data_IF_894500513688
#
_entry.id   IF_894500513688
#
_cell.length_a   1.000
_cell.length_b   1.000
_cell.length_c   1.000
_cell.angle_alpha   90.00
_cell.angle_beta   90.00
_cell.angle_gamma   90.00
#
_symmetry.space_group_name_H-M   'P 1'
#
loop_
_entity.id
_entity.type
_entity.pdbx_description
1 polymer ?
#
# COMPACT_ATOMS: atom_id res chain seq x y z
N UNK A 1 -7.21 7.51 25.69
CA UNK A 1 -6.34 6.95 25.38
C UNK A 1 -6.36 7.15 23.70
N UNK A 2 -5.60 7.68 22.95
CA UNK A 2 -5.65 7.54 21.44
C UNK A 2 -5.60 6.37 21.20
N UNK A 3 -6.62 5.64 20.40
CA UNK A 3 -6.42 4.46 19.94
C UNK A 3 -5.74 4.25 18.12
N UNK A 4 -5.45 5.27 18.36
CA UNK A 4 -4.68 5.31 16.83
C UNK A 4 -3.71 4.88 16.70
N UNK A 5 -2.78 3.91 16.10
CA UNK A 5 -1.55 3.19 15.95
C UNK A 5 -0.79 4.65 15.52
N UNK A 6 0.53 4.53 15.95
CA UNK A 6 1.69 5.61 15.73
C UNK A 6 2.16 4.97 13.87
N UNK A 7 1.56 6.00 13.06
CA UNK A 7 1.77 5.53 11.30
C UNK A 7 3.53 6.47 11.08
N UNK A 8 4.29 5.75 11.44
CA UNK A 8 5.63 6.20 10.76
C UNK A 8 5.52 5.65 9.53
N UNK A 9 6.21 6.87 8.97
CA UNK A 9 6.59 7.22 7.58
C UNK A 9 8.11 6.98 6.69
N UNK A 10 8.47 6.38 6.32
CA UNK A 10 10.19 5.80 5.68
C UNK A 10 10.46 5.61 4.24
N UNK A 11 11.24 6.53 3.84
CA UNK A 11 11.70 5.84 2.61
C UNK A 11 12.12 4.71 1.91
N UNK A 12 11.74 4.22 0.95
CA UNK A 12 11.78 2.88 0.40
C UNK A 12 13.29 1.93 0.81
N UNK A 13 14.37 2.48 0.44
CA UNK A 13 15.61 2.49 0.55
C UNK A 13 16.12 2.54 2.02
N UNK A 14 15.61 3.06 3.04
CA UNK A 14 15.58 3.15 4.20
C UNK A 14 14.39 2.06 4.70
N UNK A 15 13.53 1.51 4.31
CA UNK A 15 12.23 0.62 4.93
C UNK A 15 13.08 -0.77 5.48
N UNK A 16 13.90 -1.37 5.20
CA UNK A 16 14.19 -2.67 5.62
C UNK A 16 15.05 -2.25 6.72
N UNK A 17 15.98 -1.46 6.79
CA UNK A 17 16.86 -1.21 8.28
C UNK A 17 15.86 -0.76 9.48
N UNK A 18 15.03 -0.03 9.30
CA UNK A 18 13.92 0.35 9.78
C UNK A 18 13.68 -0.31 10.58
N UNK A 19 12.27 -1.12 9.93
CA UNK A 19 11.97 -1.98 10.10
C UNK A 19 12.56 -3.62 11.12
N UNK A 20 13.68 -3.58 10.60
CA UNK A 20 14.81 -3.95 11.58
C UNK A 20 14.87 -3.79 13.22
N UNK A 21 15.28 -2.22 13.05
CA UNK A 21 15.62 -1.49 14.15
C UNK A 21 14.06 -1.29 15.04
N UNK A 22 12.69 -1.42 14.53
CA UNK A 22 11.66 -0.87 15.32
C UNK A 22 11.26 -2.21 15.42
N UNK A 23 11.39 -3.28 15.33
CA UNK A 23 10.30 -5.21 15.70
C UNK A 23 11.38 -5.55 16.36
N UNK A 24 10.13 -6.24 17.09
CA UNK A 24 10.67 -7.11 18.52
C UNK A 24 11.86 -8.09 18.17
N UNK A 25 11.50 -8.63 16.64
CA UNK A 25 12.21 -10.05 16.15
C UNK A 25 12.74 -9.77 15.12
N UNK A 26 13.36 -8.54 14.74
CA UNK A 26 14.15 -8.20 13.34
C UNK A 26 13.26 -8.42 12.09
N UNK A 27 11.80 -7.88 12.15
CA UNK A 27 11.06 -7.97 11.13
C UNK A 27 9.69 -7.66 11.55
N UNK A 28 9.06 -7.50 10.12
CA UNK A 28 6.90 -7.08 10.63
C UNK A 28 6.45 -8.27 10.61
N UNK A 29 5.95 -8.41 11.66
CA UNK A 29 4.48 -9.52 11.84
C UNK A 29 3.47 -9.52 10.81
N UNK A 30 2.83 -8.62 10.19
CA UNK A 30 2.68 -8.73 8.85
C UNK A 30 2.90 -7.58 8.50
N UNK A 31 2.69 -8.34 6.10
CA UNK A 31 3.41 -7.15 5.62
C UNK A 31 2.35 -6.84 4.36
N UNK A 32 1.65 -5.67 4.24
CA UNK A 32 1.01 -5.33 2.78
C UNK A 32 1.70 -5.17 1.63
N UNK A 33 2.11 -5.51 0.58
CA UNK A 33 2.60 -5.13 -0.37
C UNK A 33 1.40 -4.49 -1.28
N UNK A 34 1.17 -3.24 -1.68
CA UNK A 34 -0.18 -2.38 -2.38
C UNK A 34 0.80 -1.53 -3.20
N UNK A 35 1.99 -1.58 -3.46
CA UNK A 35 2.70 -0.70 -4.69
C UNK A 35 2.31 -1.25 -6.11
N UNK A 36 2.89 -2.62 -5.98
CA UNK A 36 3.39 -3.18 -7.24
C UNK A 36 4.56 -2.79 -8.10
N UNK A 37 5.60 -1.75 -7.79
CA UNK A 37 6.49 -1.30 -8.27
C UNK A 37 7.39 -2.12 -8.56
N UNK A 38 8.97 -1.94 -9.45
CA UNK A 38 9.49 -2.76 -9.26
C UNK A 38 10.73 -2.94 -7.65
N UNK A 39 10.86 -3.99 -7.56
CA UNK A 39 11.70 -4.53 -5.86
C UNK A 39 11.01 -4.33 -5.05
N UNK A 40 9.41 -4.12 -4.91
CA UNK A 40 8.42 -3.91 -3.71
C UNK A 40 8.08 -4.75 -3.35
N UNK A 41 7.77 -5.97 -4.29
CA UNK A 41 7.95 -7.34 -3.36
C UNK A 41 9.14 -7.96 -2.93
N UNK A 42 10.22 -7.94 -3.18
CA UNK A 42 11.29 -8.10 -2.88
C UNK A 42 11.20 -7.60 -1.03
N UNK A 43 11.58 -6.63 -1.09
CA UNK A 43 11.21 -5.79 -0.16
C UNK A 43 10.04 -6.01 1.01
N UNK A 44 9.34 -6.07 0.49
CA UNK A 44 8.12 -6.87 1.12
C UNK A 44 8.61 -8.35 2.07
N UNK A 45 9.04 -9.22 1.07
CA UNK A 45 9.59 -10.53 2.23
C UNK A 45 10.44 -10.41 3.03
N UNK A 46 11.70 -9.56 2.81
CA UNK A 46 12.97 -9.36 3.20
C UNK A 46 12.38 -8.29 4.53
N UNK A 47 11.52 -7.32 4.53
CA UNK A 47 10.67 -7.06 6.01
C UNK A 47 10.34 -7.92 6.67
N UNK A 48 10.04 -8.91 6.37
CA UNK A 48 8.93 -9.75 6.68
C UNK A 48 10.18 -10.78 7.97
N UNK A 49 9.58 -11.00 9.17
CA UNK A 49 10.21 -11.51 10.02
C UNK A 49 10.01 -13.19 9.75
N UNK A 50 10.51 -13.98 10.87
CA UNK A 50 10.36 -15.40 10.26
C UNK A 50 8.77 -15.54 10.80
N UNK A 51 8.04 -16.57 10.09
CA UNK A 51 7.00 -16.92 10.40
C UNK A 51 5.57 -15.77 9.88
N UNK A 52 5.97 -14.71 9.28
CA UNK A 52 5.08 -13.61 8.84
C UNK A 52 4.07 -13.96 8.07
N UNK A 53 3.15 -13.07 7.91
CA UNK A 53 2.21 -13.23 6.68
C UNK A 53 3.02 -11.88 5.70
N UNK A 54 3.01 -12.54 4.39
CA UNK A 54 2.91 -10.89 3.49
C UNK A 54 1.92 -11.74 2.77
N UNK A 55 1.01 -10.47 2.46
CA UNK A 55 -0.17 -10.30 1.73
C UNK A 55 0.28 -9.18 0.74
N UNK A 56 0.25 -9.91 -0.88
CA UNK A 56 0.46 -8.75 -1.80
C UNK A 56 -1.01 -8.62 -2.55
N UNK A 57 -1.16 -7.23 -2.66
CA UNK A 57 -2.68 -7.10 -2.66
C UNK A 57 -1.98 -5.94 -3.92
N UNK A 58 -1.08 -5.63 -4.70
CA UNK A 58 -0.50 -4.89 -5.69
C UNK A 58 -0.77 -5.74 -7.11
N UNK A 59 -0.86 -5.08 -7.99
CA UNK A 59 -1.07 -5.96 -9.11
C UNK A 59 0.37 -5.25 -9.86
N UNK A 60 0.71 -6.71 -10.74
CA UNK A 60 2.08 -6.65 -10.83
C UNK A 60 1.79 -6.49 -12.90
N UNK A 61 2.58 -6.07 -13.47
CA UNK A 61 2.95 -6.13 -14.87
C UNK A 61 3.86 -7.07 -15.41
N UNK A 62 4.76 -7.64 -14.29
CA UNK A 62 5.67 -8.81 -14.75
C UNK A 62 6.06 -10.23 -13.40
N UNK A 63 6.20 -10.81 -13.96
CA UNK A 63 5.98 -12.14 -12.72
C UNK A 63 7.28 -11.82 -12.17
N UNK A 64 7.13 -12.24 -10.83
CA UNK A 64 7.41 -12.07 -9.49
C UNK A 64 8.24 -13.02 -8.79
N UNK A 65 9.65 -13.37 -8.91
CA UNK A 65 10.46 -14.20 -8.51
C UNK A 65 10.29 -14.51 -6.92
N UNK A 66 10.22 -16.16 -6.12
CA UNK A 66 10.05 -16.28 -5.24
C UNK A 66 11.94 -17.14 -4.78
N UNK A 67 12.51 -16.33 -4.35
CA UNK A 67 14.10 -16.81 -4.12
C UNK A 67 14.20 -17.83 -3.24
N UNK A 68 13.61 -19.01 -3.55
CA UNK A 68 13.41 -19.80 -1.94
C UNK A 68 15.17 -20.65 -1.31
N UNK A 69 15.53 -20.32 -1.80
CA UNK A 69 17.23 -20.52 -0.99
C UNK A 69 17.38 -19.23 0.02
N UNK A 70 17.57 -18.02 -0.73
CA UNK A 70 16.58 -16.88 0.35
C UNK A 70 15.99 -17.07 1.26
N UNK A 71 15.21 -17.32 1.14
CA UNK A 71 13.49 -17.44 1.89
C UNK A 71 13.78 -18.40 3.28
N UNK A 72 14.77 -19.25 3.01
CA UNK A 72 14.83 -20.63 3.67
C UNK A 72 14.93 -20.85 5.00
N UNK A 73 14.22 -20.77 5.92
CA UNK A 73 14.15 -20.65 7.60
C UNK A 73 12.87 -19.55 7.50
N UNK A 74 12.53 -18.65 6.95
CA UNK A 74 11.78 -17.47 7.49
C UNK A 74 9.74 -18.49 7.78
N UNK A 75 9.86 -19.35 6.51
CA UNK A 75 8.44 -20.02 7.00
C UNK A 75 7.30 -19.25 6.68
N UNK A 76 7.41 -18.37 5.79
CA UNK A 76 6.49 -17.13 5.36
C UNK A 76 4.93 -17.90 4.72
N UNK A 77 4.27 -17.20 5.39
CA UNK A 77 2.48 -17.26 4.47
C UNK A 77 2.76 -15.82 3.37
N UNK A 78 2.29 -16.62 2.48
CA UNK A 78 1.92 -15.71 1.47
C UNK A 78 0.81 -15.67 0.92
N UNK A 79 -0.09 -14.58 0.61
CA UNK A 79 -1.45 -14.20 0.66
C UNK A 79 -1.79 -13.18 -0.85
N UNK A 80 -2.22 -13.56 -1.76
CA UNK A 80 -2.75 -12.56 -3.22
C UNK A 80 -4.25 -12.93 -2.89
N UNK A 81 -4.50 -11.12 -3.30
CA UNK A 81 -6.58 -11.23 -3.81
C UNK A 81 -6.11 -10.04 -4.09
N UNK A 82 -7.14 -9.92 -5.17
CA UNK A 82 -7.72 -8.80 -5.58
C UNK A 82 -8.82 -7.89 -4.76
N UNK A 83 -9.19 -7.00 -5.44
CA UNK A 83 -10.29 -5.92 -4.89
C UNK A 83 -11.72 -6.79 -5.17
N UNK A 84 -12.23 -7.43 -4.96
CA UNK A 84 -14.06 -8.16 -5.42
C UNK A 84 -15.37 -7.04 -4.72
N UNK A 85 -14.94 -6.12 -4.25
CA UNK A 85 -15.87 -5.42 -3.76
C UNK A 85 -16.99 -5.61 -2.34
N UNK A 86 -16.23 -7.05 -1.96
CA UNK A 86 -17.06 -7.55 -0.66
C UNK A 86 -17.28 -6.52 0.40
N UNK A 87 -16.68 -5.64 0.53
CA UNK A 87 -16.20 -4.78 1.70
C UNK A 87 -16.44 -3.45 1.33
N UNK A 88 -17.44 -3.27 0.25
CA UNK A 88 -17.27 -1.41 -0.14
C UNK A 88 -19.10 -1.15 0.63
N UNK A 89 -19.13 -2.21 1.30
CA UNK A 89 -20.83 -1.56 2.29
C UNK A 89 -20.05 -1.04 3.51
N UNK A 90 -19.74 -1.78 3.94
CA UNK A 90 -19.04 -1.71 5.10
C UNK A 90 -18.05 -0.17 5.09
N UNK A 91 -17.00 -0.54 4.23
CA UNK A 91 -16.26 1.04 3.92
C UNK A 91 -17.16 2.27 4.00
N UNK A 92 -18.46 1.68 3.16
CA UNK A 92 -19.03 3.33 2.55
C UNK A 92 -19.87 3.81 3.92
N UNK A 93 -20.32 2.55 4.95
CA UNK A 93 -20.88 3.08 5.83
C UNK A 93 -19.57 3.54 7.21
N UNK A 94 -18.37 3.24 7.61
CA UNK A 94 -17.25 3.54 7.89
C UNK A 94 -17.06 5.34 7.72
N UNK A 95 -16.97 5.27 6.14
CA UNK A 95 -17.32 6.84 5.64
C UNK A 95 -18.29 7.37 6.25
N UNK A 96 -19.60 7.14 5.93
CA UNK A 96 -21.17 7.91 6.20
C UNK A 96 -20.89 8.46 7.89
N UNK A 97 -19.96 7.13 8.73
CA UNK A 97 -19.89 7.68 10.47
C UNK A 97 -18.97 8.32 10.69
N UNK A 98 -18.35 8.71 9.66
CA UNK A 98 -17.12 9.96 9.76
C UNK A 98 -16.32 8.70 10.70
N UNK A 99 -16.16 7.96 10.93
CA UNK A 99 -15.00 6.76 10.87
C UNK A 99 -13.70 6.96 10.07
N UNK A 100 -14.06 6.68 9.31
CA UNK A 100 -13.00 6.90 7.89
C UNK A 100 -13.20 7.98 6.95
N UNK A 101 -11.88 9.13 6.92
CA UNK A 101 -11.97 10.24 5.98
C UNK A 101 -11.38 10.16 5.05
N UNK A 102 -11.92 10.23 3.89
CA UNK A 102 -11.16 10.19 2.32
C UNK A 102 -11.20 11.63 1.72
N UNK A 103 -12.12 12.43 2.40
CA UNK A 103 -11.63 14.06 1.68
C UNK A 103 -10.36 14.15 1.29
N UNK A 104 -9.22 13.77 2.22
CA UNK A 104 -7.72 14.36 2.19
C UNK A 104 -7.06 13.70 1.30
N UNK A 105 -7.67 12.90 0.42
CA UNK A 105 -7.11 11.90 -0.72
C UNK A 105 -7.51 12.27 -1.99
N UNK A 106 -8.29 13.41 -2.05
CA UNK A 106 -9.18 14.30 -3.21
C UNK A 106 -8.17 15.32 -3.17
N UNK A 107 -6.96 15.57 -3.53
CA UNK A 107 -6.31 16.82 -3.94
C UNK A 107 -6.70 17.68 -4.73
N UNK A 108 -6.79 17.40 -6.16
CA UNK A 108 -7.60 18.13 -7.30
C UNK A 108 -9.03 17.61 -7.56
N UNK A 109 -9.65 19.45 -8.39
CA UNK A 109 -10.58 18.77 -9.23
C UNK A 109 -10.68 19.40 -10.24
N UNK A 110 -11.51 18.81 -11.18
CA UNK A 110 -11.64 19.04 -12.61
C UNK A 110 -12.64 18.94 -13.47
N UNK A 111 -13.60 19.94 -13.82
CA UNK A 111 -14.47 19.56 -14.71
C UNK A 111 -14.40 18.65 -16.02
N UNK A 112 -15.02 17.78 -16.33
CA UNK A 112 -14.93 16.43 -17.60
C UNK A 112 -14.58 17.54 -18.78
N UNK A 113 -14.72 18.48 -19.35
CA UNK A 113 -14.07 19.26 -20.01
C UNK A 113 -12.47 19.56 -20.15
N UNK A 114 -12.10 19.31 -18.87
CA UNK A 114 -10.57 19.60 -19.00
C UNK A 114 -10.46 17.46 -18.55
N UNK A 115 -10.80 16.60 -18.61
CA UNK A 115 -10.49 15.57 -18.40
C UNK A 115 -9.06 14.90 -18.98
N UNK A 116 -8.57 15.66 -20.02
CA UNK A 116 -6.83 15.32 -20.63
C UNK A 116 -6.16 16.13 -19.34
N UNK A 117 -6.74 16.97 -19.01
CA UNK A 117 -5.28 17.95 -18.14
C UNK A 117 -5.68 17.03 -16.59
N UNK A 118 -6.54 16.60 -16.36
CA UNK A 118 -6.12 15.97 -14.80
C UNK A 118 -5.53 15.04 -15.16
N UNK A 119 -5.50 13.97 -16.55
CA UNK A 119 -4.96 13.00 -16.81
C UNK A 119 -3.14 13.14 -16.91
N UNK A 120 -2.93 14.11 -17.62
CA UNK A 120 -1.44 14.43 -17.72
C UNK A 120 -1.11 15.17 -16.59
N UNK A 121 -1.77 15.56 -15.39
CA UNK A 121 -1.24 15.83 -13.77
C UNK A 121 -1.20 14.60 -13.27
N UNK A 122 -2.06 13.88 -13.08
CA UNK A 122 -2.02 12.81 -12.26
C UNK A 122 -0.48 11.81 -13.12
N UNK A 123 -0.59 11.26 -14.48
CA UNK A 123 0.61 10.40 -14.74
C UNK A 123 1.82 11.01 -14.27
N UNK A 124 2.17 12.47 -14.34
CA UNK A 124 3.46 13.23 -14.29
C UNK A 124 3.66 12.99 -12.87
N UNK A 125 2.64 12.73 -11.98
CA UNK A 125 2.63 12.94 -10.38
C UNK A 125 3.10 14.80 -9.99
N UNK A 126 2.40 15.42 -10.85
CA UNK A 126 2.72 16.94 -10.54
C UNK A 126 1.89 17.33 -9.21
N UNK A 127 2.31 18.25 -8.69
CA UNK A 127 1.26 19.26 -7.90
C UNK A 127 1.08 18.21 -6.70
N UNK A 128 1.65 17.37 -6.27
CA UNK A 128 1.51 16.88 -4.80
C UNK A 128 0.14 15.94 -5.35
N UNK A 129 -0.21 15.59 -6.50
CA UNK A 129 -1.56 14.36 -6.82
C UNK A 129 -1.75 13.79 -6.23
N UNK A 130 -2.72 12.89 -5.14
CA UNK A 130 -2.70 12.07 -4.56
C UNK A 130 -4.27 11.58 -5.72
N UNK A 131 -4.99 12.07 -5.61
CA UNK A 131 -6.59 11.77 -5.91
C UNK A 131 -7.53 13.08 -6.80
N UNK A 132 -7.49 12.94 -8.17
CA UNK A 132 -8.24 13.93 -8.89
C UNK A 132 -9.60 13.20 -9.44
N UNK A 133 -10.45 14.04 -8.61
CA UNK A 133 -12.03 14.13 -8.67
C UNK A 133 -12.46 14.68 -10.26
N UNK A 134 -13.40 14.24 -10.75
CA UNK A 134 -13.93 14.63 -12.15
C UNK A 134 -15.32 15.29 -11.88
N UNK A 135 -15.85 16.29 -11.74
CA UNK A 135 -17.00 16.82 -12.36
C UNK A 135 -17.93 16.62 -13.17
N UNK A 136 -19.03 16.25 -13.63
CA UNK A 136 -19.90 15.94 -14.64
C UNK A 136 -20.60 16.54 -14.59
#
# INVERSE_FOLDING_TARGET
MSTTPDVLTVAPEECLDFVRRNSDHGGADVVLEVAGAENTFELAWQCARPNAIVTVVALYDKAQTLPLPDMYGKNLTFKTGGVDGCDCEETLKLIAEGKLDTEPLITHTYPLSKIGEAYELFENKRDGVIKVAVEC
#
